data_IF_470635556239
#
_entry.id   IF_470635556239
#
_cell.length_a   1.000
_cell.length_b   1.000
_cell.length_c   1.000
_cell.angle_alpha   90.00
_cell.angle_beta   90.00
_cell.angle_gamma   90.00
#
_symmetry.space_group_name_H-M   'P 1'
#
loop_
_entity.id
_entity.type
_entity.pdbx_description
1 polymer ?
#
# COMPACT_ATOMS: atom_id res chain seq x y z
N UNK A 1 63.38 -47.66 -31.65
CA UNK A 1 63.26 -46.26 -30.95
C UNK A 1 62.30 -46.15 -30.58
N UNK A 2 61.07 -46.66 -28.83
CA UNK A 2 60.52 -46.53 -28.78
C UNK A 2 60.39 -45.29 -27.35
N UNK A 3 59.52 -43.97 -27.03
CA UNK A 3 60.12 -42.92 -26.28
C UNK A 3 58.27 -43.84 -25.28
N UNK A 4 58.26 -44.65 -23.85
CA UNK A 4 57.54 -45.05 -22.71
C UNK A 4 56.48 -43.78 -22.72
N UNK A 5 55.27 -44.28 -22.42
CA UNK A 5 54.55 -43.72 -21.87
C UNK A 5 54.89 -43.31 -20.03
N UNK A 6 54.87 -42.80 -19.89
CA UNK A 6 54.94 -42.52 -18.08
C UNK A 6 53.55 -41.43 -17.64
N UNK A 7 52.84 -42.50 -16.86
CA UNK A 7 51.50 -42.28 -16.35
C UNK A 7 52.05 -41.75 -14.82
N UNK A 8 51.49 -40.18 -14.06
CA UNK A 8 51.77 -40.09 -12.84
C UNK A 8 50.79 -39.38 -12.25
N UNK A 9 49.45 -40.13 -11.92
CA UNK A 9 48.88 -40.07 -10.42
C UNK A 9 48.64 -41.17 -9.53
N UNK A 10 49.07 -41.21 -8.25
CA UNK A 10 48.40 -39.67 -7.47
C UNK A 10 48.79 -39.57 -5.85
N UNK A 11 49.03 -38.17 -5.75
CA UNK A 11 49.09 -37.30 -4.74
C UNK A 11 48.18 -36.15 -4.60
N UNK A 12 47.15 -35.78 -4.32
CA UNK A 12 47.34 -35.21 -2.35
C UNK A 12 45.88 -35.58 -2.03
N UNK A 13 45.31 -36.46 -1.37
CA UNK A 13 43.75 -36.58 -0.79
C UNK A 13 44.27 -35.92 0.40
N UNK A 14 43.66 -35.05 0.76
CA UNK A 14 43.67 -33.89 1.85
C UNK A 14 43.55 -32.41 2.17
N UNK A 15 42.36 -32.38 1.88
CA UNK A 15 42.00 -30.30 1.59
C UNK A 15 40.72 -30.73 2.10
N UNK A 16 40.82 -30.48 3.47
CA UNK A 16 39.96 -29.37 4.12
C UNK A 16 38.18 -30.18 3.65
N UNK A 17 37.75 -30.68 4.81
CA UNK A 17 36.39 -30.34 5.04
C UNK A 17 35.96 -29.04 5.90
N UNK A 18 36.07 -27.73 5.13
CA UNK A 18 35.32 -26.89 5.90
C UNK A 18 34.27 -27.21 5.89
N UNK A 19 33.61 -27.46 6.62
CA UNK A 19 32.16 -27.38 7.35
C UNK A 19 31.40 -25.95 7.21
N UNK A 20 30.89 -25.70 6.45
CA UNK A 20 30.23 -24.24 5.99
C UNK A 20 29.07 -24.67 6.82
N UNK A 21 29.15 -23.95 8.46
CA UNK A 21 28.37 -23.58 9.15
C UNK A 21 27.43 -22.66 8.17
N UNK A 22 26.44 -22.69 7.14
CA UNK A 22 25.83 -21.65 6.79
C UNK A 22 24.57 -21.66 7.93
N UNK A 23 24.72 -20.13 8.33
CA UNK A 23 23.81 -19.83 8.48
C UNK A 23 22.32 -19.69 8.47
N UNK A 24 21.70 -20.56 9.31
CA UNK A 24 20.13 -20.82 8.82
C UNK A 24 19.37 -19.41 8.89
N UNK A 25 19.14 -19.10 7.43
CA UNK A 25 18.49 -17.82 7.38
C UNK A 25 17.12 -18.20 8.22
N UNK A 26 16.90 -17.09 9.45
CA UNK A 26 16.19 -17.06 10.08
C UNK A 26 15.49 -16.35 9.01
N UNK A 27 14.21 -16.53 8.36
CA UNK A 27 13.58 -16.16 7.53
C UNK A 27 12.05 -16.18 8.35
N UNK A 28 11.99 -14.84 9.09
CA UNK A 28 11.07 -14.02 9.73
C UNK A 28 9.54 -13.96 8.58
N UNK A 29 9.03 -14.87 8.35
CA UNK A 29 8.08 -14.42 7.27
C UNK A 29 7.21 -13.29 7.73
N UNK A 30 7.74 -12.02 7.27
CA UNK A 30 6.33 -10.78 7.68
C UNK A 30 5.18 -11.25 7.78
N UNK A 31 4.60 -10.93 9.23
CA UNK A 31 3.44 -11.39 9.35
C UNK A 31 2.39 -10.87 8.67
N UNK A 32 1.30 -12.08 8.13
CA UNK A 32 0.36 -11.31 7.27
C UNK A 32 -0.42 -10.19 7.82
N UNK A 33 -0.58 -8.58 7.28
CA UNK A 33 -0.97 -7.82 7.63
C UNK A 33 -2.58 -7.92 7.42
N UNK A 34 -3.10 -8.01 9.30
CA UNK A 34 -4.66 -7.74 9.66
C UNK A 34 -5.04 -5.92 9.43
N UNK A 35 -6.68 -5.88 9.13
CA UNK A 35 -6.93 -4.84 8.99
C UNK A 35 -7.21 -3.96 10.40
N UNK A 36 -6.68 -2.91 10.48
CA UNK A 36 -7.25 -2.28 11.65
C UNK A 36 -8.85 -2.30 11.85
N UNK A 37 -9.39 -2.03 10.76
CA UNK A 37 -11.49 -1.66 10.95
C UNK A 37 -11.71 -3.08 10.92
N UNK A 38 -10.86 -4.25 11.04
CA UNK A 38 -11.40 -5.17 11.06
C UNK A 38 -10.18 -6.60 11.56
N UNK A 39 -10.38 -6.44 12.88
CA UNK A 39 -8.78 -6.97 13.42
C UNK A 39 -8.59 -8.41 13.22
N UNK A 40 -9.88 -9.70 12.42
CA UNK A 40 -9.61 -11.01 12.60
C UNK A 40 -9.92 -11.39 11.10
N UNK A 41 -9.81 -9.64 10.72
CA UNK A 41 -9.49 -10.06 8.70
C UNK A 41 -8.18 -9.75 8.27
N UNK A 42 -8.03 -10.81 7.57
CA UNK A 42 -6.44 -10.73 6.63
C UNK A 42 -6.39 -9.53 5.49
N UNK A 43 -5.79 -8.92 5.43
CA UNK A 43 -5.75 -7.68 4.47
C UNK A 43 -5.86 -8.61 3.40
N UNK A 44 -6.32 -7.44 2.46
CA UNK A 44 -7.10 -8.23 0.54
C UNK A 44 -8.20 -9.34 1.00
N UNK A 45 -8.50 -9.51 1.88
CA UNK A 45 -9.74 -10.22 2.13
C UNK A 45 -11.35 -9.45 2.10
N UNK A 46 -12.22 -9.61 1.05
CA UNK A 46 -13.25 -8.82 1.10
C UNK A 46 -14.38 -9.10 2.37
N UNK A 47 -14.21 -7.90 2.76
CA UNK A 47 -15.14 -7.02 4.01
C UNK A 47 -16.49 -7.39 3.64
N UNK A 48 -17.39 -7.87 4.87
CA UNK A 48 -18.56 -7.22 4.35
C UNK A 48 -18.93 -5.92 4.74
N UNK A 49 -20.48 -5.01 4.02
CA UNK A 49 -20.79 -4.09 4.18
C UNK A 49 -20.89 -3.18 5.46
N UNK A 50 -20.53 -3.84 6.79
CA UNK A 50 -20.80 -3.07 7.83
C UNK A 50 -19.92 -3.98 8.64
N UNK A 51 -18.63 -3.51 8.72
CA UNK A 51 -17.68 -4.08 9.90
C UNK A 51 -17.95 -3.72 11.01
N UNK A 52 -17.53 -4.86 12.07
CA UNK A 52 -18.16 -4.24 13.35
C UNK A 52 -16.67 -3.43 13.72
N UNK A 53 -16.97 -2.06 13.65
CA UNK A 53 -15.51 -1.18 14.19
C UNK A 53 -15.52 -1.65 16.00
N UNK A 54 -14.16 -2.60 15.90
CA UNK A 54 -13.94 -2.47 16.92
C UNK A 54 -12.03 -2.19 16.42
N UNK A 55 -12.37 -0.77 17.33
CA UNK A 55 -10.63 -0.03 17.22
C UNK A 55 -9.76 -0.34 18.51
N UNK A 56 -8.66 -1.31 18.34
CA UNK A 56 -7.40 -1.06 18.92
C UNK A 56 -6.71 0.50 19.01
N UNK A 57 -6.79 1.21 20.12
CA UNK A 57 -5.73 2.34 19.90
C UNK A 57 -4.64 2.07 20.48
N UNK A 58 -4.11 1.26 20.34
CA UNK A 58 -2.71 0.89 21.06
C UNK A 58 -1.64 0.49 20.10
N UNK A 59 -1.60 1.52 19.19
CA UNK A 59 -0.56 1.19 18.25
C UNK A 59 0.12 2.79 18.26
N UNK A 60 1.46 3.15 19.07
CA UNK A 60 1.86 4.26 18.76
C UNK A 60 3.12 4.11 17.45
N UNK A 61 2.41 3.36 16.83
CA UNK A 61 2.91 3.41 15.13
C UNK A 61 2.06 4.30 13.75
N UNK A 62 2.47 4.87 13.94
CA UNK A 62 1.58 6.29 12.82
C UNK A 62 1.22 5.59 11.42
N UNK A 63 1.72 4.31 11.32
CA UNK A 63 1.45 3.12 10.14
C UNK A 63 0.59 2.52 10.33
N UNK A 64 -1.05 2.35 9.35
CA UNK A 64 -1.91 1.40 10.33
C UNK A 64 -2.42 0.63 8.59
N UNK A 65 -2.62 -0.60 8.72
CA UNK A 65 -3.51 -1.04 7.72
C UNK A 65 -4.93 -0.50 7.21
N UNK A 66 -5.68 -0.76 6.61
CA UNK A 66 -6.99 -0.56 6.62
C UNK A 66 -7.73 -0.70 5.73
N UNK A 67 -8.55 -1.73 5.62
CA UNK A 67 -9.02 -2.39 4.56
C UNK A 67 -10.57 -1.72 4.12
N UNK A 68 -11.05 -1.71 2.54
CA UNK A 68 -12.03 -0.99 2.18
C UNK A 68 -13.19 -1.96 2.30
N UNK A 69 -14.76 -1.88 2.58
CA UNK A 69 -16.01 -2.33 2.43
C UNK A 69 -15.71 -2.91 1.46
N UNK A 70 -16.23 -4.41 0.81
CA UNK A 70 -16.52 -4.96 -0.02
C UNK A 70 -15.30 -5.16 -1.37
N UNK A 71 -14.24 -5.03 -1.32
CA UNK A 71 -13.61 -4.85 -2.09
C UNK A 71 -11.94 -6.36 -1.65
N UNK A 72 -11.24 -6.44 -2.14
CA UNK A 72 -9.95 -6.79 -1.65
C UNK A 72 -9.08 -5.98 -1.77
N UNK A 73 -9.54 -4.74 -1.96
CA UNK A 73 -8.65 -2.92 -1.58
C UNK A 73 -7.80 -2.95 -0.26
N UNK A 74 -6.99 -2.43 0.02
CA UNK A 74 -7.22 -1.85 1.24
C UNK A 74 -5.61 -0.90 1.17
N UNK A 75 -5.72 -0.03 2.14
CA UNK A 75 -4.63 0.48 1.85
C UNK A 75 -3.36 0.45 3.51
N UNK A 76 -2.57 0.63 3.27
CA UNK A 76 -1.54 0.91 4.06
C UNK A 76 -1.38 2.62 4.70
N UNK A 77 -1.80 3.15 5.31
CA UNK A 77 -1.49 4.72 5.39
C UNK A 77 -0.48 4.87 6.56
N UNK A 78 0.30 5.73 6.25
CA UNK A 78 1.76 6.45 7.50
C UNK A 78 0.93 8.13 7.38
N UNK A 79 0.57 7.95 8.88
CA UNK A 79 0.57 9.37 9.55
C UNK A 79 1.21 10.59 9.10
N UNK A 80 1.07 11.53 8.67
CA UNK A 80 2.31 12.53 8.65
C UNK A 80 2.12 13.67 9.92
N UNK A 81 0.95 14.69 9.83
CA UNK A 81 0.85 15.50 10.21
C UNK A 81 -0.88 15.85 10.52
N UNK A 82 -1.26 16.37 11.41
CA UNK A 82 -2.84 16.83 11.59
C UNK A 82 -3.46 18.09 10.62
N UNK A 83 -4.29 17.97 10.48
CA UNK A 83 -4.66 19.22 9.69
C UNK A 83 -5.55 19.78 10.08
N UNK A 84 -5.65 21.24 9.91
CA UNK A 84 -6.73 22.20 10.40
C UNK A 84 -7.65 21.53 9.45
N UNK A 85 -9.06 22.04 10.41
CA UNK A 85 -10.29 22.50 9.68
C UNK A 85 -10.73 20.85 8.59
N UNK A 86 -12.21 21.89 7.43
CA UNK A 86 -12.88 20.33 7.13
C UNK A 86 -12.21 20.27 5.73
N UNK A 87 -11.08 21.02 5.13
CA UNK A 87 -10.93 21.02 3.68
C UNK A 87 -10.74 18.99 3.50
N UNK A 88 -9.97 18.46 3.97
CA UNK A 88 -9.79 17.33 3.83
C UNK A 88 -11.07 16.06 3.54
N UNK A 89 -12.15 16.66 4.89
CA UNK A 89 -13.43 15.64 4.18
C UNK A 89 -14.21 16.27 3.19
N UNK A 90 -14.18 17.39 2.87
CA UNK A 90 -14.54 17.44 1.54
C UNK A 90 -13.32 17.47 0.32
N UNK A 91 -12.20 17.18 0.13
CA UNK A 91 -11.25 16.33 -0.85
C UNK A 91 -11.70 15.59 -0.92
N UNK A 92 -12.07 14.16 -0.06
CA UNK A 92 -12.17 13.07 -0.06
C UNK A 92 -13.67 12.61 -0.97
N UNK A 93 -14.64 13.67 -0.64
CA UNK A 93 -16.18 13.58 -0.57
C UNK A 93 -16.17 14.09 -2.67
N UNK A 94 -15.09 14.94 -2.99
CA UNK A 94 -15.19 15.24 -4.09
C UNK A 94 -14.33 14.19 -5.36
N UNK A 95 -13.57 13.75 -4.82
CA UNK A 95 -12.71 12.51 -5.55
C UNK A 95 -13.79 12.01 -5.53
N UNK A 96 -14.66 11.10 -4.10
CA UNK A 96 -15.33 10.38 -4.04
C UNK A 96 -16.25 10.26 -5.21
N UNK A 97 -17.17 11.49 -5.36
CA UNK A 97 -18.02 11.80 -6.44
C UNK A 97 -17.32 11.64 -8.34
N UNK A 98 -15.92 12.03 -8.25
CA UNK A 98 -14.80 12.23 -9.74
C UNK A 98 -14.89 10.51 -10.07
N UNK A 99 -14.38 9.54 -9.35
CA UNK A 99 -13.98 8.42 -9.43
C UNK A 99 -15.29 7.30 -9.82
N UNK A 100 -16.23 7.93 -8.94
CA UNK A 100 -17.86 7.03 -8.90
C UNK A 100 -18.59 7.72 -10.09
N UNK A 101 -18.43 8.97 -10.74
CA UNK A 101 -18.85 9.71 -12.01
C UNK A 101 -18.34 9.28 -13.25
N UNK A 102 -17.22 8.46 -12.87
CA UNK A 102 -16.50 8.18 -14.20
C UNK A 102 -17.04 6.77 -14.33
N UNK A 103 -16.70 5.90 -13.13
CA UNK A 103 -17.26 4.44 -12.88
C UNK A 103 -18.97 4.41 -13.50
N UNK A 104 -19.79 5.24 -13.17
CA UNK A 104 -20.87 5.60 -14.15
C UNK A 104 -20.70 5.46 -15.51
N UNK A 105 -20.34 6.48 -15.97
CA UNK A 105 -20.46 6.94 -17.45
C UNK A 105 -19.31 5.57 -18.30
N UNK A 106 -18.23 5.07 -17.51
CA UNK A 106 -17.48 4.52 -18.46
C UNK A 106 -17.03 2.81 -17.35
N UNK A 107 -16.83 2.10 -18.32
CA UNK A 107 -16.31 0.39 -17.39
C UNK A 107 -15.01 0.48 -16.35
N UNK A 108 -15.19 -0.24 -15.64
CA UNK A 108 -13.87 0.15 -14.78
C UNK A 108 -12.71 -0.70 -15.84
N UNK A 109 -11.34 -0.22 -15.34
CA UNK A 109 -10.31 0.14 -16.26
C UNK A 109 -9.15 0.95 -15.53
N UNK A 110 -8.12 0.64 -16.34
CA UNK A 110 -6.55 1.46 -15.70
C UNK A 110 -6.96 3.04 -15.94
N UNK A 111 -6.55 3.65 -14.50
CA UNK A 111 -6.40 4.86 -14.57
C UNK A 111 -5.71 5.47 -15.90
N UNK A 112 -6.35 6.43 -17.25
CA UNK A 112 -5.28 6.74 -18.02
C UNK A 112 -3.87 7.82 -17.74
N UNK A 113 -2.57 7.72 -18.12
CA UNK A 113 -1.68 8.55 -17.66
C UNK A 113 -1.15 7.15 -16.28
N UNK A 114 -1.78 6.36 -15.65
CA UNK A 114 -1.15 5.82 -13.95
C UNK A 114 -1.09 6.76 -13.17
N UNK A 115 -1.62 7.82 -12.95
CA UNK A 115 -1.38 8.81 -12.09
C UNK A 115 -2.99 9.64 -12.05
N UNK A 116 -3.76 9.89 -10.81
CA UNK A 116 -4.91 10.88 -10.73
C UNK A 116 -4.91 11.91 -9.89
N UNK A 117 -5.02 13.01 -10.08
CA UNK A 117 -4.53 14.02 -9.19
C UNK A 117 -5.70 14.88 -8.85
N UNK A 118 -6.41 15.48 -7.50
CA UNK A 118 -7.29 16.00 -7.39
C UNK A 118 -7.29 17.28 -6.05
N UNK A 119 -7.39 18.45 -6.43
CA UNK A 119 -6.92 19.92 -5.65
C UNK A 119 -8.42 20.73 -5.33
N UNK A 120 -8.22 21.12 -3.93
CA UNK A 120 -9.36 22.14 -3.79
C UNK A 120 -8.50 23.34 -3.32
N UNK A 121 -8.82 24.74 -4.50
CA UNK A 121 -7.62 25.85 -4.07
C UNK A 121 -8.31 26.47 -2.80
N UNK A 122 -7.10 27.17 -2.04
CA UNK A 122 -7.67 28.16 -0.93
C UNK A 122 -8.54 27.68 -0.41
N UNK A 123 -8.66 26.47 0.45
CA UNK A 123 -9.18 26.03 1.82
C UNK A 123 -8.75 27.09 3.07
N UNK A 124 -8.93 27.54 3.45
CA UNK A 124 -8.48 28.54 4.44
C UNK A 124 -6.96 29.43 4.27
N UNK A 125 -6.99 29.45 2.96
CA UNK A 125 -5.81 30.43 3.02
C UNK A 125 -4.79 29.04 1.94
N UNK A 126 -5.00 27.45 1.77
CA UNK A 126 -3.60 26.46 1.67
C UNK A 126 -4.62 25.96 0.42
N UNK A 127 -4.28 24.83 -0.10
CA UNK A 127 -4.21 23.98 -1.30
C UNK A 127 -4.24 22.48 -0.52
N UNK A 128 -5.71 21.99 -0.53
CA UNK A 128 -5.67 20.60 -0.28
C UNK A 128 -5.81 19.71 -1.38
N UNK A 129 -4.77 18.57 -1.19
CA UNK A 129 -4.70 17.93 -2.42
C UNK A 129 -4.64 15.99 -2.05
N UNK A 130 -5.36 15.51 -3.32
CA UNK A 130 -4.62 13.85 -3.34
C UNK A 130 -3.61 13.88 -4.52
N UNK A 131 -2.93 13.05 -4.56
CA UNK A 131 -2.40 12.67 -5.63
C UNK A 131 -1.79 11.30 -5.45
N UNK A 132 -2.12 10.13 -6.63
CA UNK A 132 -1.91 9.17 -6.69
C UNK A 132 -1.77 8.59 -7.74
N UNK A 133 -0.39 7.32 -7.79
CA UNK A 133 0.02 7.18 -8.89
C UNK A 133 0.63 5.49 -8.65
N UNK A 134 0.71 5.32 -9.89
CA UNK A 134 1.21 3.31 -10.27
C UNK A 134 1.95 3.19 -9.61
N UNK A 135 3.02 2.05 -9.15
CA UNK A 135 3.83 1.13 -8.70
C UNK A 135 4.30 0.10 -9.56
N UNK A 136 5.82 0.10 -9.66
CA UNK A 136 6.17 -1.53 -9.91
C UNK A 136 5.63 -2.35 -10.97
N UNK A 137 5.26 -1.40 -11.78
CA UNK A 137 4.44 -2.15 -13.28
C UNK A 137 2.82 -2.15 -13.17
N UNK A 138 2.54 -1.82 -11.75
CA UNK A 138 1.04 -2.16 -11.29
C UNK A 138 -0.03 -1.10 -11.82
N UNK A 139 -0.96 -1.62 -12.63
CA UNK A 139 -1.89 -0.28 -12.82
C UNK A 139 -2.85 -0.24 -11.44
N UNK A 140 -2.83 0.99 -10.98
CA UNK A 140 -4.17 0.86 -10.52
C UNK A 140 -5.60 1.49 -11.50
N UNK A 141 -6.86 0.49 -11.24
CA UNK A 141 -8.06 0.76 -11.85
C UNK A 141 -8.70 1.86 -11.23
N UNK A 142 -9.43 2.22 -12.06
CA UNK A 142 -11.02 3.15 -11.25
C UNK A 142 -11.65 2.83 -10.10
N UNK A 143 -11.72 1.35 -10.38
CA UNK A 143 -12.50 0.44 -8.76
C UNK A 143 -11.45 0.67 -7.85
N UNK A 144 -10.99 -0.11 -8.26
CA UNK A 144 -9.44 -0.10 -6.97
C UNK A 144 -9.75 1.39 -6.26
N UNK A 145 -9.18 2.14 -6.95
CA UNK A 145 -8.96 4.10 -6.86
C UNK A 145 -10.66 4.28 -5.16
N UNK A 146 -11.57 3.97 -6.27
CA UNK A 146 -13.02 4.17 -5.63
C UNK A 146 -12.61 3.33 -3.70
N UNK A 147 -12.12 2.00 -4.22
CA UNK A 147 -12.66 1.81 -2.72
C UNK A 147 -11.22 1.78 -1.83
N UNK A 148 -10.07 2.23 -2.42
CA UNK A 148 -8.96 2.89 -1.76
C UNK A 148 -9.33 4.24 -1.08
N UNK A 149 -10.11 5.49 -1.83
CA UNK A 149 -10.71 6.46 -1.54
C UNK A 149 -12.07 6.08 -0.47
N UNK A 150 -12.87 5.46 -0.62
CA UNK A 150 -14.13 4.87 0.98
C UNK A 150 -12.53 4.40 1.98
N UNK A 151 -11.51 3.51 1.47
CA UNK A 151 -11.51 3.37 2.95
C UNK A 151 -10.31 4.40 3.90
N UNK A 152 -9.70 5.39 3.07
CA UNK A 152 -9.37 6.76 3.28
C UNK A 152 -9.68 7.14 4.47
N UNK A 153 -11.55 7.62 3.06
CA UNK A 153 -11.86 8.77 4.53
C UNK A 153 -12.68 7.58 5.50
N UNK A 154 -12.86 6.55 5.81
CA UNK A 154 -13.13 5.63 6.80
C UNK A 154 -12.17 5.57 7.98
N UNK A 155 -11.09 5.43 7.46
CA UNK A 155 -9.70 5.67 8.35
C UNK A 155 -9.57 6.92 9.11
N UNK A 156 -9.73 8.37 8.12
CA UNK A 156 -9.76 9.78 8.76
C UNK A 156 -10.90 9.93 9.68
N UNK A 157 -12.44 8.99 9.40
CA UNK A 157 -13.56 9.19 10.04
C UNK A 157 -13.43 8.71 11.43
N UNK A 158 -12.40 8.08 11.49
CA UNK A 158 -12.49 7.32 12.96
C UNK A 158 -11.34 7.64 13.52
N UNK A 159 -10.89 8.40 13.19
CA UNK A 159 -9.59 8.72 13.75
C UNK A 159 -9.10 10.52 13.34
N UNK A 160 -7.95 11.06 13.26
CA UNK A 160 -7.78 12.39 13.27
C UNK A 160 -7.86 12.83 11.51
N UNK A 161 -8.17 13.89 11.31
CA UNK A 161 -7.82 14.23 9.84
C UNK A 161 -6.21 14.99 9.84
N UNK A 162 -5.68 14.34 8.51
CA UNK A 162 -4.27 14.55 8.88
C UNK A 162 -3.64 14.69 7.58
N UNK A 163 -2.69 15.25 7.09
CA UNK A 163 -1.64 14.45 6.00
C UNK A 163 -1.37 13.41 6.33
N UNK A 164 -1.11 12.79 5.80
CA UNK A 164 -0.77 11.44 4.96
C UNK A 164 -0.09 11.00 3.70
N UNK A 165 0.85 9.67 3.93
CA UNK A 165 0.92 8.68 2.63
C UNK A 165 0.58 7.35 2.58
N UNK A 166 0.15 6.78 1.87
CA UNK A 166 -0.48 5.74 1.73
C UNK A 166 0.04 4.71 0.87
N UNK A 167 0.15 3.91 0.79
CA UNK A 167 0.07 2.31 -0.34
C UNK A 167 -1.38 2.04 -0.70
N UNK A 168 -1.64 1.59 -1.63
CA UNK A 168 -2.85 1.36 -2.12
C UNK A 168 -2.44 -0.53 -2.55
N UNK A 169 -3.14 -1.55 -1.91
CA UNK A 169 -2.78 -2.88 -2.68
C UNK A 169 -4.47 -3.47 -2.62
N UNK A 170 -4.33 -4.29 -4.06
CA UNK A 170 -5.24 -4.79 -4.70
C UNK A 170 -5.12 -6.58 -4.30
N UNK A 171 -6.21 -7.56 -3.46
CA UNK A 171 -5.32 -8.81 -2.83
C UNK A 171 -3.41 -8.53 -2.42
N UNK A 172 -3.09 -9.33 -3.11
CA UNK A 172 -1.73 -9.72 -2.83
C UNK A 172 -1.06 -8.61 -3.53
N UNK A 173 -1.53 -7.76 -4.65
CA UNK A 173 -0.80 -6.95 -5.19
C UNK A 173 -0.52 -5.17 -4.91
N UNK A 174 0.59 -5.03 -4.27
CA UNK A 174 0.53 -3.35 -4.17
C UNK A 174 0.73 -2.42 -5.59
N UNK A 175 -0.31 -1.95 -6.11
CA UNK A 175 -0.76 -1.57 -7.49
C UNK A 175 -0.28 0.33 -7.54
N UNK A 176 -0.68 0.37 -6.33
CA UNK A 176 -0.31 2.30 -5.80
C UNK A 176 0.15 3.00 -4.19
N UNK A 177 0.58 4.27 -5.30
CA UNK A 177 1.14 5.15 -3.35
C UNK A 177 0.03 6.22 -3.75
N UNK A 178 -0.17 6.77 -2.97
CA UNK A 178 -0.99 8.28 -2.79
C UNK A 178 -0.20 9.25 -1.67
N UNK A 179 -0.23 10.33 -1.83
CA UNK A 179 -0.03 11.24 -0.48
C UNK A 179 -1.72 11.82 -0.68
N UNK A 180 -1.63 12.69 0.75
CA UNK A 180 -3.12 13.64 0.73
C UNK A 180 -2.60 14.28 1.93
N UNK A 181 -2.98 15.97 1.46
CA UNK A 181 -2.82 17.00 2.67
C UNK A 181 -2.64 18.17 1.90
N UNK A 182 -2.07 19.67 2.71
CA UNK A 182 -1.64 20.38 1.99
C UNK A 182 -0.73 20.57 0.67
N UNK A 183 -0.90 21.03 -0.48
CA UNK A 183 0.25 21.44 -0.79
C UNK A 183 0.61 22.73 -0.89
N UNK A 184 2.29 22.52 -1.13
CA UNK A 184 2.50 23.89 -0.86
C UNK A 184 2.70 24.39 -1.94
N UNK A 185 2.78 26.00 -1.46
CA UNK A 185 2.16 26.89 -3.14
C UNK A 185 3.95 26.81 -3.68
N UNK A 186 3.53 26.20 -4.88
CA UNK A 186 5.31 25.81 -5.95
C UNK A 186 5.47 27.41 -6.53
#
# INVERSE_FOLDING_TARGET
MQPTTTSLLPALLALLTLASALPSPSSLAPRAPYCANAPKTLAGTKLPRTPGLTFSTDQGDHTMTWCAPRSATYIIVTFAYALPGAGLPQLLEQVSHAVMGHIQTAPDGPIPTGEFSYLIPQWGGATVAMHVWNVNNHQITWGVLSSAVEALAEYFGSTEWAAATFAIWDGVNKVGLGVVGLQPNS
#
